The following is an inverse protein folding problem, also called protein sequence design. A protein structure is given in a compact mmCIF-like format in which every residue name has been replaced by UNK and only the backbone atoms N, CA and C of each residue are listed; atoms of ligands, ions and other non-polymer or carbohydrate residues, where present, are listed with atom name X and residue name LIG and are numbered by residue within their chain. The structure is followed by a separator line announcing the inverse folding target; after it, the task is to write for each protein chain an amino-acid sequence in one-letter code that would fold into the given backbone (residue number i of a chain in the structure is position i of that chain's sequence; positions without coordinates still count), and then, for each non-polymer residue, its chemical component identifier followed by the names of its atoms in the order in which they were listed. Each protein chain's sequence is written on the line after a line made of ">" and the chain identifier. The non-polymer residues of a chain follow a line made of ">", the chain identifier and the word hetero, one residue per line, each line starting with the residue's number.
data_IF_431337331060
#
_entry.id   IF_431337331060
#
_cell.length_a   1.000
_cell.length_b   1.000
_cell.length_c   1.000
_cell.angle_alpha   90.00
_cell.angle_beta   90.00
_cell.angle_gamma   90.00
#
_symmetry.space_group_name_H-M   'P 1'
#
loop_
_entity.id
_entity.type
_entity.pdbx_description
1 polymer ?
#
# COMPACT_ATOMS: atom_id res chain seq x y z
N UNK A 1 -19.56 0.62 -0.43
CA UNK A 1 -18.60 1.17 0.21
C UNK A 1 -17.39 0.79 -0.86
N UNK A 2 -16.67 2.47 -0.29
CA UNK A 2 -15.49 2.76 -0.77
C UNK A 2 -14.19 2.79 0.02
N UNK A 3 -13.32 2.37 0.09
CA UNK A 3 -12.28 2.48 0.83
C UNK A 3 -10.85 2.75 0.08
N UNK A 4 -10.17 3.80 0.73
CA UNK A 4 -9.05 4.16 0.69
C UNK A 4 -8.27 3.75 1.50
N UNK A 5 -6.74 3.80 0.81
CA UNK A 5 -5.62 3.37 2.07
C UNK A 5 -4.42 4.98 1.68
N UNK A 6 -4.86 5.24 2.87
CA UNK A 6 -3.75 6.47 2.99
C UNK A 6 -2.13 6.51 3.79
N UNK A 7 -1.11 6.66 2.71
CA UNK A 7 0.64 6.57 3.18
C UNK A 7 0.87 7.86 3.28
N UNK A 8 1.51 8.40 4.40
CA UNK A 8 2.37 9.80 4.27
C UNK A 8 3.70 9.23 5.45
N UNK A 9 4.77 9.68 4.87
CA UNK A 9 5.85 9.73 5.77
C UNK A 9 5.65 11.21 6.65
N UNK A 10 5.12 12.21 6.28
CA UNK A 10 4.80 12.86 7.66
C UNK A 10 3.69 12.56 8.66
N UNK A 11 4.37 12.05 9.87
CA UNK A 11 3.02 12.07 10.99
C UNK A 11 2.37 13.10 11.69
N UNK A 12 2.70 14.18 10.96
CA UNK A 12 2.30 15.50 11.62
C UNK A 12 1.00 15.99 10.98
N UNK A 13 0.90 15.95 9.74
CA UNK A 13 0.17 15.87 8.42
C UNK A 13 -1.08 14.73 8.44
N UNK A 14 -0.49 13.54 8.73
CA UNK A 14 -1.22 12.11 9.12
C UNK A 14 -2.27 12.23 9.57
N UNK A 15 -1.83 12.84 10.81
CA UNK A 15 -2.43 13.43 12.29
C UNK A 15 -4.01 14.11 11.67
N UNK A 16 -3.35 15.39 11.12
CA UNK A 16 -4.46 16.28 10.77
C UNK A 16 -5.54 15.76 10.26
N UNK A 17 -4.64 14.51 9.12
CA UNK A 17 -6.07 14.08 7.71
C UNK A 17 -6.85 13.53 8.98
N UNK A 18 -6.40 12.67 9.97
CA UNK A 18 -7.01 11.90 10.65
C UNK A 18 -8.30 13.04 11.02
N UNK A 19 -7.59 13.58 11.95
CA UNK A 19 -8.62 14.78 12.45
C UNK A 19 -10.14 15.00 11.77
N UNK A 20 -9.40 15.30 10.57
CA UNK A 20 -10.32 15.86 9.76
C UNK A 20 -11.38 14.95 9.04
N UNK A 21 -11.10 13.62 9.09
CA UNK A 21 -11.37 12.45 8.92
C UNK A 21 -13.11 12.47 10.00
N UNK A 22 -12.43 12.48 11.36
CA UNK A 22 -13.53 12.59 12.29
C UNK A 22 -14.43 13.94 12.06
N UNK A 23 -13.94 14.81 11.58
CA UNK A 23 -15.20 15.91 11.42
C UNK A 23 -15.51 15.60 9.87
N UNK A 24 -15.25 14.84 9.41
CA UNK A 24 -16.08 14.76 8.39
C UNK A 24 -17.43 13.39 8.80
N UNK A 25 -17.23 12.55 9.77
CA UNK A 25 -17.92 11.63 10.24
C UNK A 25 -17.65 10.32 9.34
N UNK A 26 -16.20 10.54 8.73
CA UNK A 26 -15.66 9.32 7.67
C UNK A 26 -14.59 8.72 8.79
N UNK A 27 -15.19 7.13 8.44
CA UNK A 27 -14.41 6.12 9.55
C UNK A 27 -13.15 5.93 9.14
N UNK A 28 -11.97 6.34 10.28
CA UNK A 28 -10.74 6.36 9.78
C UNK A 28 -9.64 5.23 10.81
N UNK A 29 -8.92 4.74 11.14
CA UNK A 29 -8.00 3.73 11.97
C UNK A 29 -6.58 3.24 11.44
N UNK A 30 -6.11 3.39 12.17
CA UNK A 30 -4.36 3.13 11.65
C UNK A 30 -4.46 1.77 11.74
N UNK A 31 -3.34 1.19 10.41
CA UNK A 31 -3.17 -0.39 10.28
C UNK A 31 -2.47 -0.60 11.14
N UNK A 32 -2.37 -1.82 11.77
CA UNK A 32 -1.41 -2.66 12.55
C UNK A 32 -0.38 -3.12 11.29
N UNK A 33 0.63 -3.44 11.62
CA UNK A 33 1.95 -3.69 10.81
C UNK A 33 1.65 -5.17 10.25
N UNK A 34 0.63 -6.34 10.83
CA UNK A 34 0.48 -7.37 10.13
C UNK A 34 -0.65 -6.95 9.28
N UNK A 35 -1.27 -5.80 9.58
CA UNK A 35 -2.31 -5.97 8.61
C UNK A 35 -1.77 -4.85 7.32
N UNK A 36 -0.72 -4.03 7.30
CA UNK A 36 -0.13 -3.80 6.52
C UNK A 36 0.85 -4.58 5.56
N UNK A 37 0.96 -5.90 6.03
CA UNK A 37 2.00 -7.14 6.09
C UNK A 37 0.79 -7.92 4.27
N UNK A 38 -0.27 -8.43 5.36
CA UNK A 38 -1.46 -8.51 4.53
C UNK A 38 -2.22 -8.29 3.26
N UNK A 39 -2.08 -6.80 3.27
CA UNK A 39 -1.97 -6.15 2.64
C UNK A 39 -0.91 -5.66 1.51
N UNK A 40 0.16 -6.26 1.59
CA UNK A 40 1.53 -6.23 0.49
C UNK A 40 1.67 -7.61 0.08
N UNK A 41 1.10 -8.59 0.75
CA UNK A 41 0.61 -9.49 0.08
C UNK A 41 -0.37 -10.33 -0.96
N UNK A 42 -1.85 -9.45 -0.36
CA UNK A 42 -2.74 -9.66 -1.45
C UNK A 42 -2.11 -8.90 -2.72
N UNK A 43 -1.28 -7.78 -2.79
CA UNK A 43 -1.09 -7.02 -3.75
C UNK A 43 -0.08 -7.84 -4.34
N UNK A 44 0.66 -8.78 -4.12
CA UNK A 44 1.65 -9.78 -4.95
C UNK A 44 1.07 -10.25 -5.52
N UNK A 45 0.20 -11.09 -4.76
CA UNK A 45 -0.24 -12.42 -5.27
C UNK A 45 -1.43 -11.85 -6.90
N UNK A 46 -2.18 -11.00 -6.63
CA UNK A 46 -2.58 -10.16 -7.30
C UNK A 46 -1.93 -10.15 -8.81
N UNK A 47 -0.36 -9.66 -9.00
CA UNK A 47 0.46 -9.63 -9.67
C UNK A 47 0.57 -10.40 -10.02
N UNK A 48 1.23 -11.73 -9.37
CA UNK A 48 1.37 -12.69 -9.39
C UNK A 48 0.78 -13.00 -10.92
N UNK A 49 -0.56 -13.60 -10.52
CA UNK A 49 -1.94 -14.32 -11.22
C UNK A 49 -1.71 -13.30 -12.45
N UNK A 50 -1.38 -11.84 -12.94
CA UNK A 50 -1.48 -11.05 -14.07
C UNK A 50 0.07 -11.43 -14.94
N UNK A 51 0.67 -12.92 -14.28
CA UNK A 51 1.70 -13.40 -15.14
C UNK A 51 2.93 -12.37 -15.37
N UNK A 52 2.98 -11.19 -15.24
CA UNK A 52 3.33 -10.25 -14.64
C UNK A 52 4.50 -10.40 -13.62
N UNK A 53 5.19 -11.50 -13.29
CA UNK A 53 6.15 -11.96 -12.88
C UNK A 53 7.23 -12.14 -13.37
N UNK A 54 8.09 -10.45 -13.41
CA UNK A 54 9.39 -10.37 -13.50
C UNK A 54 10.40 -10.77 -12.94
N UNK A 55 11.08 -11.86 -13.76
CA UNK A 55 12.02 -12.77 -12.63
C UNK A 55 12.88 -11.48 -12.75
N UNK A 56 13.43 -11.12 -11.64
CA UNK A 56 14.60 -10.18 -11.40
C UNK A 56 15.68 -10.21 -11.83
N UNK A 57 16.10 -11.13 -11.82
CA UNK A 57 17.75 -12.14 -12.11
C UNK A 57 17.77 -11.73 -14.03
N UNK A 58 16.49 -12.42 -14.23
CA UNK A 58 16.75 -12.53 -15.94
C UNK A 58 15.92 -11.18 -16.54
N UNK A 59 15.63 -9.66 -15.54
CA UNK A 59 15.17 -8.65 -16.33
C UNK A 59 16.54 -7.62 -15.95
N UNK A 60 17.47 -7.90 -14.78
CA UNK A 60 18.73 -7.23 -14.58
C UNK A 60 20.07 -8.24 -15.70
N UNK A 61 19.49 -9.16 -15.80
CA UNK A 61 20.62 -9.89 -17.35
C UNK A 61 20.04 -8.79 -19.01
N UNK A 62 18.80 -8.34 -18.69
CA UNK A 62 18.65 -7.55 -20.15
C UNK A 62 19.56 -6.31 -20.23
N UNK A 63 19.35 -6.22 -18.58
CA UNK A 63 20.10 -4.73 -18.59
C UNK A 63 21.60 -3.85 -19.04
N UNK A 64 22.35 -5.50 -18.60
CA UNK A 64 23.75 -4.93 -18.65
C UNK A 64 23.93 -5.73 -20.03
N UNK A 65 24.33 -4.44 -20.55
CA UNK A 65 24.51 -4.67 -22.09
C UNK A 65 26.36 -4.17 -21.80
#
# INVERSE_FOLDING_TARGET
>A
MQTVLLNSNSKTDFNRLLEFAKKLNIKARVLTETEIEEIGLANAIKKGRTGEFIDSDSFLKKLRK
#
